data_IF_561690431219
#
_entry.id   IF_561690431219
#
_cell.length_a   1.000
_cell.length_b   1.000
_cell.length_c   1.000
_cell.angle_alpha   90.00
_cell.angle_beta   90.00
_cell.angle_gamma   90.00
#
_symmetry.space_group_name_H-M   'P 1'
#
loop_
_entity.id
_entity.type
_entity.pdbx_description
1 polymer ?
#
# COMPACT_ATOMS: atom_id res chain seq x y z
N UNK A 1 7.92 8.06 -18.81
CA UNK A 1 7.40 8.08 -17.60
C UNK A 1 7.36 6.53 -17.25
N UNK A 2 8.44 6.31 -15.76
CA UNK A 2 8.46 5.13 -15.57
C UNK A 2 7.35 4.64 -15.10
N UNK A 3 6.66 2.84 -15.66
CA UNK A 3 5.70 2.40 -15.42
C UNK A 3 6.14 1.88 -13.91
N UNK A 4 5.91 2.65 -13.09
CA UNK A 4 5.52 1.94 -11.18
C UNK A 4 4.47 1.05 -11.29
N UNK A 5 5.06 -0.26 -11.25
CA UNK A 5 4.18 -1.33 -10.97
C UNK A 5 4.21 -1.57 -9.76
N UNK A 6 2.83 -1.76 -8.94
CA UNK A 6 2.42 -2.35 -8.09
C UNK A 6 2.04 -3.89 -7.75
N UNK A 7 2.96 -4.26 -6.81
CA UNK A 7 2.61 -5.62 -6.57
C UNK A 7 2.71 -6.55 -5.56
N UNK A 8 1.19 -7.08 -5.28
CA UNK A 8 1.73 -7.56 -3.61
C UNK A 8 0.88 -9.26 -3.87
N UNK A 9 1.01 -9.94 -2.60
CA UNK A 9 0.27 -11.22 -2.53
C UNK A 9 -1.49 -11.22 -2.19
N UNK A 10 -1.99 -12.29 -3.30
CA UNK A 10 -3.55 -12.40 -3.26
C UNK A 10 -4.48 -12.01 -1.41
N UNK A 11 -3.34 -13.01 -1.39
CA UNK A 11 -3.92 -12.57 0.65
C UNK A 11 -4.01 -11.15 1.14
N UNK A 12 -3.77 -9.99 0.75
CA UNK A 12 -3.35 -8.52 0.65
C UNK A 12 -4.77 -8.34 0.32
N UNK A 13 -5.54 -9.07 -0.60
CA UNK A 13 -6.85 -8.53 -1.27
C UNK A 13 -7.88 -9.15 -0.16
N UNK A 14 -7.71 -9.88 0.67
CA UNK A 14 -8.54 -10.11 1.91
C UNK A 14 -8.79 -9.10 3.01
N UNK A 15 -7.81 -8.13 3.10
CA UNK A 15 -8.31 -7.30 4.19
C UNK A 15 -8.69 -6.08 3.67
N UNK A 16 -9.97 -5.93 4.21
CA UNK A 16 -11.32 -4.63 4.47
C UNK A 16 -10.30 -3.51 4.32
N UNK A 17 -10.22 -3.16 3.20
CA UNK A 17 -9.39 -1.45 3.17
C UNK A 17 -10.94 0.06 3.03
N UNK A 18 -12.06 -1.29 3.40
CA UNK A 18 -13.60 0.19 3.37
C UNK A 18 -13.39 1.48 4.09
N UNK A 19 -13.01 1.58 4.75
CA UNK A 19 -12.55 3.26 5.83
C UNK A 19 -11.70 3.65 4.94
N UNK A 20 -10.61 3.27 3.85
CA UNK A 20 -9.76 4.13 3.08
C UNK A 20 -10.94 4.93 2.08
N UNK A 21 -10.24 6.42 2.36
CA UNK A 21 -10.52 7.20 1.13
C UNK A 21 -9.91 6.95 -0.02
N UNK A 22 -10.01 6.99 -1.72
CA UNK A 22 -9.21 6.99 -2.40
C UNK A 22 -7.80 7.60 -2.29
N UNK A 23 -8.08 8.52 -1.92
CA UNK A 23 -6.10 9.26 -1.80
C UNK A 23 -5.22 7.88 -0.73
N UNK A 24 -6.06 7.61 0.43
CA UNK A 24 -5.59 6.88 1.33
C UNK A 24 -5.46 5.29 0.52
N UNK A 25 -5.64 5.19 -0.56
CA UNK A 25 -5.29 4.00 -1.19
C UNK A 25 -4.40 4.33 -2.34
N UNK A 26 -4.55 5.69 -2.34
CA UNK A 26 -3.18 5.74 -4.29
C UNK A 26 -1.70 5.75 -2.64
N UNK A 27 -1.42 6.50 -1.78
CA UNK A 27 -0.26 6.45 -0.86
C UNK A 27 -0.38 4.92 -0.30
N UNK A 28 -1.16 4.54 -0.29
CA UNK A 28 -0.94 3.03 0.07
C UNK A 28 -0.17 2.39 -1.18
N UNK A 29 -0.51 2.23 -2.41
CA UNK A 29 -0.18 1.69 -3.54
C UNK A 29 1.09 2.04 -3.25
N UNK A 30 1.10 3.32 -3.62
CA UNK A 30 2.49 3.83 -3.62
C UNK A 30 3.83 3.66 -3.05
N UNK A 31 3.20 3.97 -1.76
CA UNK A 31 4.21 2.83 -0.54
C UNK A 31 4.07 1.22 -1.10
N UNK A 32 3.81 0.80 -1.57
CA UNK A 32 3.69 -0.74 -1.98
C UNK A 32 4.43 -0.81 -3.35
N UNK A 33 4.86 0.20 -3.88
CA UNK A 33 4.97 0.02 -5.25
C UNK A 33 6.89 -0.21 -5.26
N UNK A 34 7.11 0.71 -4.20
CA UNK A 34 8.30 1.14 -3.89
C UNK A 34 8.96 0.51 -3.10
N UNK A 35 8.56 -0.31 -1.81
CA UNK A 35 8.72 -1.13 -0.69
C UNK A 35 9.14 -2.55 -1.37
N UNK A 36 8.61 -2.69 -2.09
CA UNK A 36 8.82 -4.33 -3.59
C UNK A 36 9.96 -4.40 -3.68
N UNK A 37 10.99 -5.41 -3.57
CA UNK A 37 11.93 -5.86 -3.75
C UNK A 37 12.99 -5.25 -2.88
N UNK A 38 12.40 -5.00 -1.58
CA UNK A 38 13.45 -4.26 -0.79
C UNK A 38 13.14 -4.78 0.57
N UNK A 39 12.52 -5.93 0.61
CA UNK A 39 12.37 -6.94 2.13
C UNK A 39 11.76 -5.97 3.14
N UNK A 40 12.62 -6.21 4.35
CA UNK A 40 12.56 -5.19 5.18
C UNK A 40 13.11 -3.89 5.85
N UNK A 41 13.90 -3.60 4.46
CA UNK A 41 14.84 -2.40 5.20
C UNK A 41 13.92 -1.30 5.12
N UNK A 42 15.25 -0.22 5.28
CA UNK A 42 13.73 1.11 5.53
C UNK A 42 14.04 2.03 4.00
N UNK A 43 13.18 2.49 3.34
CA UNK A 43 12.45 2.98 2.26
C UNK A 43 11.85 4.17 2.64
N UNK A 44 13.10 5.45 2.45
CA UNK A 44 12.61 6.63 2.83
C UNK A 44 11.90 7.62 1.17
N UNK A 45 10.78 8.11 1.51
CA UNK A 45 10.45 9.19 0.82
C UNK A 45 10.37 10.38 0.38
N UNK A 46 10.69 10.83 -0.40
CA UNK A 46 10.29 12.80 -0.18
C UNK A 46 8.78 13.14 -0.38
N UNK A 47 7.99 14.45 0.37
CA UNK A 47 6.79 14.05 0.27
C UNK A 47 6.23 14.71 -1.34
N UNK A 48 7.23 15.26 -1.91
CA UNK A 48 7.23 15.43 -3.48
C UNK A 48 6.69 13.97 -4.38
N UNK A 49 8.14 13.30 -3.77
CA UNK A 49 7.61 12.04 -4.49
C UNK A 49 6.93 11.26 -4.34
N UNK A 50 6.16 11.29 -2.87
CA UNK A 50 5.04 10.55 -2.39
C UNK A 50 4.01 10.99 -3.50
N UNK A 51 3.57 12.33 -3.69
CA UNK A 51 2.94 13.42 -3.95
C UNK A 51 2.78 12.80 -5.49
N UNK A 52 4.01 13.09 -6.11
CA UNK A 52 3.69 12.16 -7.81
C UNK A 52 3.43 11.01 -7.82
N UNK A 53 3.48 9.51 -7.17
CA UNK A 53 3.46 8.74 -7.47
C UNK A 53 1.85 8.16 -7.07
N UNK A 54 1.18 8.98 -6.22
CA UNK A 54 0.10 8.57 -5.78
C UNK A 54 -1.45 9.80 -6.45
N UNK A 55 -0.69 10.20 -7.62
CA UNK A 55 -1.48 11.15 -8.24
C UNK A 55 -2.13 12.39 -7.67
N UNK A 56 -1.48 12.90 -6.67
CA UNK A 56 -2.17 13.80 -6.07
C UNK A 56 -2.05 15.21 -6.70
N UNK A 57 -3.23 15.54 -7.18
CA UNK A 57 -3.63 16.90 -8.31
C UNK A 57 -3.88 18.45 -7.00
N UNK A 58 -4.05 17.68 -5.86
CA UNK A 58 -4.68 19.00 -5.03
C UNK A 58 -2.92 19.89 -4.37
N UNK A 59 -3.17 20.73 -4.61
CA UNK A 59 -2.43 21.63 -3.95
C UNK A 59 -2.64 21.77 -2.28
N UNK A 60 -1.74 20.55 -1.45
CA UNK A 60 -1.99 20.61 -0.27
C UNK A 60 -0.79 21.08 0.77
N UNK A 61 -0.55 21.27 1.48
CA UNK A 61 0.60 22.02 2.35
C UNK A 61 1.13 21.02 2.68
N UNK A 62 2.59 21.45 3.40
CA UNK A 62 3.52 20.02 3.66
C UNK A 62 2.53 19.38 4.83
N UNK A 63 2.04 19.98 6.46
CA UNK A 63 1.37 19.86 6.91
C UNK A 63 0.00 18.98 7.12
N UNK A 64 -0.75 19.72 6.15
CA UNK A 64 -1.47 18.53 5.88
C UNK A 64 -1.73 17.11 5.48
N UNK A 65 -0.38 17.33 4.13
CA UNK A 65 0.43 16.19 4.23
C UNK A 65 0.44 15.19 4.88
N UNK A 66 1.49 15.66 6.03
CA UNK A 66 1.92 14.75 7.19
C UNK A 66 0.81 14.02 8.00
N UNK A 67 -0.56 15.06 8.04
CA UNK A 67 -1.05 14.45 8.82
C UNK A 67 -2.23 13.62 7.89
N UNK A 68 -2.44 13.33 6.34
CA UNK A 68 -3.05 12.81 5.78
C UNK A 68 -2.39 11.47 5.87
N UNK A 69 -0.79 11.41 5.93
CA UNK A 69 0.32 10.26 5.81
C UNK A 69 -0.13 9.56 7.31
N UNK A 70 -0.04 10.22 8.28
CA UNK A 70 -0.06 9.47 9.25
C UNK A 70 -1.77 9.48 9.96
N UNK A 71 -2.86 9.68 9.05
CA UNK A 71 -4.09 8.94 8.81
C UNK A 71 -4.02 7.85 8.39
N UNK A 72 -3.01 7.47 7.33
CA UNK A 72 -3.23 6.26 6.29
C UNK A 72 -2.46 4.92 7.33
N UNK A 73 -1.74 5.36 8.02
CA UNK A 73 -0.68 4.74 9.52
C UNK A 73 -1.73 4.31 10.00
N UNK A 74 -2.24 5.59 10.80
CA UNK A 74 -3.75 4.92 11.48
C UNK A 74 -4.91 3.86 11.49
N UNK A 75 -5.07 4.16 10.06
CA UNK A 75 -5.85 3.27 8.91
C UNK A 75 -5.18 1.78 9.24
N UNK A 76 -3.96 1.89 8.70
CA UNK A 76 -3.21 0.48 8.37
C UNK A 76 -3.31 -0.28 9.75
N UNK A 77 -2.89 0.35 10.58
CA UNK A 77 -3.13 -0.11 12.08
C UNK A 77 -4.25 -0.19 12.93
N UNK A 78 -5.28 0.10 12.38
CA UNK A 78 -6.85 -0.80 12.90
C UNK A 78 -7.14 -2.08 11.95
N UNK A 79 -6.27 -1.87 10.90
CA UNK A 79 -6.79 -3.14 10.07
C UNK A 79 -6.03 -4.23 10.90
N UNK A 80 -6.47 -4.93 11.84
CA UNK A 80 -6.24 -6.21 12.22
C UNK A 80 -6.25 -7.43 11.20
N UNK A 81 -4.83 -6.74 10.31
CA UNK A 81 -4.05 -7.78 9.95
C UNK A 81 -3.79 -9.56 10.72
N UNK A 82 -4.94 -9.92 10.49
CA UNK A 82 -5.32 -11.91 10.47
C UNK A 82 -4.28 -12.69 9.95
N UNK A 83 -3.19 -13.66 9.88
CA UNK A 83 -3.61 -14.65 9.05
C UNK A 83 -3.69 -15.73 9.97
N UNK A 84 -3.76 -16.90 9.02
CA UNK A 84 -3.44 -18.17 9.78
C UNK A 84 -2.58 -19.22 9.44
N UNK A 85 -1.25 -19.20 10.12
CA UNK A 85 -0.43 -20.13 9.61
C UNK A 85 -0.65 -21.53 9.21
N UNK A 86 0.07 -22.56 8.43
CA UNK A 86 0.18 -24.12 8.32
C UNK A 86 -0.49 -24.66 9.39
N UNK A 87 0.36 -24.26 10.77
CA UNK A 87 0.28 -25.12 11.86
C UNK A 87 -1.02 -24.29 12.28
N UNK A 88 -2.26 -23.64 12.20
CA UNK A 88 -3.35 -23.00 12.41
C UNK A 88 -2.98 -22.00 13.88
N UNK A 89 -1.96 -21.32 14.00
CA UNK A 89 -2.19 -20.14 14.85
C UNK A 89 -2.54 -18.89 13.93
N UNK A 90 -3.08 -18.08 15.10
CA UNK A 90 -3.43 -16.91 14.36
C UNK A 90 -2.52 -16.24 14.73
N UNK A 91 -1.58 -15.06 13.71
CA UNK A 91 -0.88 -14.21 13.77
C UNK A 91 -1.08 -12.74 13.76
N UNK A 92 -1.17 -11.93 13.95
CA UNK A 92 -1.35 -10.52 13.71
C UNK A 92 -0.39 -9.48 14.29
N UNK A 93 0.13 -8.78 13.16
CA UNK A 93 1.12 -7.48 13.90
C UNK A 93 0.70 -6.72 12.94
N UNK A 94 1.33 -5.01 12.58
CA UNK A 94 1.33 -4.60 12.03
C UNK A 94 2.28 -4.55 10.55
N UNK A 95 1.72 -4.36 9.60
CA UNK A 95 1.98 -4.21 8.11
C UNK A 95 2.99 -3.57 7.96
N UNK A 96 3.44 -2.85 8.54
CA UNK A 96 4.95 -1.44 8.59
C UNK A 96 5.59 -2.03 10.21
N UNK A 97 6.71 -2.03 10.35
CA UNK A 97 7.73 -2.04 11.23
C UNK A 97 7.72 -0.51 11.68
N UNK A 98 8.45 0.45 10.87
CA UNK A 98 8.74 1.54 11.17
C UNK A 98 7.59 2.11 9.97
N UNK A 99 7.22 3.08 10.29
CA UNK A 99 6.17 4.37 9.52
C UNK A 99 6.53 5.97 10.31
N UNK A 100 7.52 6.44 10.08
CA UNK A 100 7.80 7.49 10.72
C UNK A 100 7.93 8.86 9.54
N UNK A 101 6.67 9.09 9.88
CA UNK A 101 6.32 10.89 9.00
C UNK A 101 7.43 12.00 9.74
N UNK A 102 7.61 12.77 8.91
CA UNK A 102 8.49 13.86 9.25
C UNK A 102 7.88 15.12 8.63
N UNK A 103 7.52 15.81 9.13
CA UNK A 103 6.88 17.51 8.84
C UNK A 103 7.94 18.36 8.36
N UNK A 104 8.97 18.38 9.39
CA UNK A 104 10.33 19.43 9.28
C UNK A 104 11.18 18.46 7.73
N UNK A 105 11.92 17.12 7.99
CA UNK A 105 12.23 16.93 6.73
C UNK A 105 11.61 16.41 5.42
N UNK A 106 10.46 16.71 5.79
CA UNK A 106 9.54 16.44 4.56
C UNK A 106 9.72 15.26 3.99
N UNK A 107 9.42 13.86 4.61
CA UNK A 107 9.91 12.63 4.42
C UNK A 107 9.13 11.69 5.39
N UNK A 108 8.89 10.46 4.81
CA UNK A 108 8.71 9.04 4.98
C UNK A 108 9.38 8.00 4.76
N UNK A 109 9.61 7.61 5.96
CA UNK A 109 10.80 6.53 6.38
C UNK A 109 9.27 5.02 6.43
N UNK A 110 9.57 4.09 5.69
CA UNK A 110 9.13 3.12 6.09
C UNK A 110 9.40 1.71 6.00
N UNK A 111 9.41 1.24 6.71
CA UNK A 111 10.19 -0.68 6.96
C UNK A 111 9.30 -1.94 6.67
N UNK A 112 9.13 -2.47 5.99
CA UNK A 112 7.88 -4.07 6.01
C UNK A 112 8.04 -4.34 7.42
N UNK A 113 7.00 -5.13 8.12
CA UNK A 113 7.45 -5.99 9.34
C UNK A 113 7.71 -7.13 8.54
N UNK A 114 8.80 -7.88 9.11
CA UNK A 114 9.12 -9.24 8.88
C UNK A 114 8.31 -10.10 8.49
N UNK A 115 7.44 -10.39 9.69
CA UNK A 115 6.15 -11.13 9.57
C UNK A 115 5.26 -11.14 8.41
N UNK A 116 5.31 -10.28 7.98
CA UNK A 116 4.86 -9.67 6.93
C UNK A 116 4.78 -9.45 5.76
N UNK A 117 6.21 -9.99 5.17
CA UNK A 117 7.27 -9.47 4.05
C UNK A 117 6.48 -10.13 2.73
N UNK A 118 6.24 -11.33 3.36
CA UNK A 118 5.50 -12.16 1.80
C UNK A 118 4.42 -11.66 1.22
N UNK A 119 3.68 -10.59 2.20
CA UNK A 119 2.64 -9.45 1.07
C UNK A 119 3.07 -8.72 0.13
N UNK A 120 4.39 -8.07 0.28
CA UNK A 120 4.39 -7.31 -0.21
C UNK A 120 5.98 -7.40 -1.46
N UNK A 121 6.66 -8.57 -1.12
CA UNK A 121 8.15 -8.57 -1.08
C UNK A 121 8.34 -10.51 -1.61
N UNK A 122 7.70 -10.87 -1.06
CA UNK A 122 8.03 -12.80 -1.32
C UNK A 122 6.76 -12.92 -2.65
N UNK A 123 7.03 -12.50 -3.51
CA UNK A 123 5.49 -12.78 -4.50
C UNK A 123 6.26 -13.85 -5.74
N UNK A 124 5.99 -15.02 -5.19
CA UNK A 124 6.78 -15.80 -6.08
C UNK A 124 5.05 -16.49 -6.84
N UNK A 125 4.09 -17.20 -6.08
CA UNK A 125 2.87 -17.61 -6.48
C UNK A 125 1.22 -16.34 -6.23
N UNK A 126 0.45 -16.43 -7.22
CA UNK A 126 -0.35 -16.12 -6.46
C UNK A 126 -0.66 -14.33 -5.88
N UNK A 127 -0.25 -13.56 -6.79
CA UNK A 127 -0.11 -12.07 -6.81
C UNK A 127 -1.02 -11.32 -7.84
N UNK A 128 -0.86 -10.33 -7.41
CA UNK A 128 -2.03 -9.50 -7.78
C UNK A 128 -0.82 -8.13 -8.54
N UNK A 129 -0.89 -8.03 -9.77
CA UNK A 129 0.21 -6.84 -10.56
C UNK A 129 -0.74 -5.91 -11.12
N UNK A 130 -0.66 -4.58 -10.99
CA UNK A 130 -1.41 -3.61 -11.55
C UNK A 130 -0.37 -2.49 -11.91
N UNK A 131 -0.96 -1.47 -13.04
CA UNK A 131 0.17 -0.32 -13.07
C UNK A 131 -0.43 1.10 -12.39
N UNK A 132 0.58 1.85 -11.37
CA UNK A 132 0.15 2.70 -10.60
C UNK A 132 -0.27 3.58 -11.36
N UNK A 133 0.09 3.89 -12.16
CA UNK A 133 -1.05 5.38 -13.12
C UNK A 133 -2.12 4.74 -13.47
N UNK A 134 -2.68 3.53 -13.88
CA UNK A 134 -3.82 2.89 -13.72
C UNK A 134 -4.51 3.13 -13.08
N UNK A 135 -4.29 3.05 -11.23
CA UNK A 135 -4.78 2.93 -10.41
C UNK A 135 -5.24 4.01 -9.86
N UNK A 136 -4.38 4.74 -9.74
CA UNK A 136 -3.93 6.52 -9.11
C UNK A 136 -5.25 7.30 -10.27
N UNK A 137 -5.29 6.76 -11.31
CA UNK A 137 -6.23 7.99 -12.22
C UNK A 137 -7.35 7.65 -12.17
N UNK A 138 -7.63 6.29 -11.33
CA UNK A 138 -9.33 5.96 -10.67
C UNK A 138 -9.81 7.41 -9.73
N UNK A 139 -10.97 7.51 -9.72
CA UNK A 139 -10.86 9.00 -8.92
C UNK A 139 -12.28 8.63 -7.06
N UNK A 140 -12.99 6.89 -7.30
CA UNK A 140 -13.49 6.74 -6.60
C UNK A 140 -12.86 5.70 -5.69
N UNK A 141 -12.84 5.41 -4.14
CA UNK A 141 -12.56 4.17 -3.46
C UNK A 141 -13.07 3.29 -3.93
N UNK A 142 -14.38 3.14 -4.50
CA UNK A 142 -15.08 1.90 -4.53
C UNK A 142 -14.64 1.11 -5.93
N UNK A 143 -14.22 2.16 -7.21
CA UNK A 143 -14.06 2.10 -8.19
C UNK A 143 -12.32 1.14 -7.95
N UNK A 144 -11.47 1.75 -7.48
CA UNK A 144 -10.11 1.52 -6.90
C UNK A 144 -10.42 -0.17 -6.24
N UNK A 145 -11.30 -0.36 -5.30
CA UNK A 145 -11.60 -1.80 -4.76
C UNK A 145 -11.84 -2.64 -5.52
N UNK A 146 -12.59 -1.96 -6.66
CA UNK A 146 -13.51 -3.01 -7.72
C UNK A 146 -11.61 -3.39 -8.90
N UNK A 147 -11.33 -2.38 -9.24
CA UNK A 147 -10.03 -2.77 -9.71
C UNK A 147 -8.97 -3.49 -9.40
N UNK A 148 -9.01 -3.40 -8.28
CA UNK A 148 -7.83 -4.07 -7.42
C UNK A 148 -8.67 -5.57 -7.54
N UNK A 149 -9.64 -5.85 -6.92
CA UNK A 149 -10.29 -7.29 -7.12
C UNK A 149 -10.13 -8.12 -8.62
N UNK A 150 -10.63 -7.13 -9.25
CA UNK A 150 -10.39 -8.02 -10.71
C UNK A 150 -9.26 -7.97 -11.45
N UNK A 151 -8.24 -7.20 -10.66
CA UNK A 151 -6.35 -6.82 -11.33
C UNK A 151 -5.97 -8.81 -10.98
N UNK A 152 -6.65 -8.94 -9.59
CA UNK A 152 -6.40 -10.56 -9.09
C UNK A 152 -6.38 -11.61 -10.33
N UNK A 153 -7.82 -11.81 -10.88
CA UNK A 153 -8.00 -12.82 -11.73
C UNK A 153 -7.86 -12.21 -13.12
N UNK A 154 -6.99 -11.41 -13.69
CA UNK A 154 -6.11 -10.86 -14.99
C UNK A 154 -5.99 -11.85 -15.66
N UNK A 155 -5.41 -13.06 -15.06
CA UNK A 155 -4.99 -14.39 -16.27
C UNK A 155 -5.43 -15.27 -16.31
N UNK A 156 -6.61 -15.52 -15.13
CA UNK A 156 -7.49 -16.69 -14.88
C UNK A 156 -8.90 -16.22 -15.65
N UNK A 157 -9.16 -14.98 -15.73
CA UNK A 157 -10.46 -14.45 -16.24
C UNK A 157 -11.90 -14.61 -15.55
N UNK A 158 -11.93 -15.48 -14.12
CA UNK A 158 -13.03 -16.53 -13.73
C UNK A 158 -12.53 -15.87 -12.46
N UNK A 159 -14.10 -14.76 -11.34
CA UNK A 159 -13.96 -14.58 -10.32
C UNK A 159 -14.11 -15.48 -9.14
#
# INVERSE_FOLDING_TARGET
MSDEIVKYSNQFNNQALRKFTALDLDLLMAIASRVRDKGTDEVAFTFEELKRLAGLQRNMTNDEFAKQIANVNRRLLALNFEFQNEEHDIIQFALFAGFVTSPTKRTLTVSVNSRFSFLLNDLTSQFTRFELAEFTALRSSYAKECYRRLKQYRQTGVW
#
